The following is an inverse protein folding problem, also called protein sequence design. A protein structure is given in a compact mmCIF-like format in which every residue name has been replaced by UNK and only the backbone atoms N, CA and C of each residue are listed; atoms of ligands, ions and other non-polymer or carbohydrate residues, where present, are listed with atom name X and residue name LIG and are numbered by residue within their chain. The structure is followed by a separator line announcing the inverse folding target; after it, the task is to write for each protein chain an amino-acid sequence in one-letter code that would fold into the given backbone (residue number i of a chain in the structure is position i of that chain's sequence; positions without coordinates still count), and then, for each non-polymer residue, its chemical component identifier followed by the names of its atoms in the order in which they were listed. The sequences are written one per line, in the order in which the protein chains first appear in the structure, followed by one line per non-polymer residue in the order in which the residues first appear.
data_IF_007495379646
#
_entry.id   IF_007495379646
#
_cell.length_a   1.000
_cell.length_b   1.000
_cell.length_c   1.000
_cell.angle_alpha   90.00
_cell.angle_beta   90.00
_cell.angle_gamma   90.00
#
_symmetry.space_group_name_H-M   'P 1'
#
loop_
_entity.id
_entity.type
_entity.pdbx_description
1 polymer ?
#
# COMPACT_ATOMS: atom_id res chain seq x y z
N UNK A 1 -14.01 4.48 -26.00
CA UNK A 1 -15.11 4.23 -24.69
C UNK A 1 -13.83 3.40 -23.58
N UNK A 2 -12.90 4.68 -23.14
CA UNK A 2 -12.17 4.35 -22.25
C UNK A 2 -11.94 5.25 -21.22
N UNK A 3 -12.14 6.15 -21.33
CA UNK A 3 -12.19 7.18 -19.78
C UNK A 3 -13.06 6.65 -19.25
N UNK A 4 -14.30 6.31 -19.77
CA UNK A 4 -15.53 6.29 -18.12
C UNK A 4 -14.84 4.91 -17.41
N UNK A 5 -14.17 3.95 -18.34
CA UNK A 5 -13.61 2.86 -17.56
C UNK A 5 -12.56 2.78 -16.20
N UNK A 6 -11.63 3.88 -16.69
CA UNK A 6 -10.89 4.58 -16.01
C UNK A 6 -11.32 5.18 -14.77
N UNK A 7 -12.33 5.80 -15.13
CA UNK A 7 -13.45 6.50 -13.75
C UNK A 7 -13.31 5.50 -12.69
N UNK A 8 -14.43 4.56 -13.14
CA UNK A 8 -15.19 3.55 -12.36
C UNK A 8 -14.36 2.83 -11.58
N UNK A 9 -12.79 2.28 -12.21
CA UNK A 9 -12.42 1.39 -11.84
C UNK A 9 -11.45 1.81 -10.95
N UNK A 10 -10.90 3.62 -10.90
CA UNK A 10 -10.66 3.97 -9.78
C UNK A 10 -10.96 4.41 -9.00
N UNK A 11 -12.67 4.85 -8.96
CA UNK A 11 -13.56 5.00 -8.04
C UNK A 11 -14.11 3.92 -6.89
N UNK A 12 -14.03 2.85 -7.84
CA UNK A 12 -13.79 1.53 -6.57
C UNK A 12 -12.61 1.37 -6.00
N UNK A 13 -11.33 1.60 -6.69
CA UNK A 13 -9.92 1.17 -5.71
C UNK A 13 -9.90 2.08 -4.41
N UNK A 14 -10.74 3.51 -5.05
CA UNK A 14 -10.73 4.43 -3.97
C UNK A 14 -11.42 4.21 -2.41
N UNK A 15 -12.26 3.71 -2.86
CA UNK A 15 -13.61 3.23 -2.37
C UNK A 15 -13.40 1.68 -1.23
N UNK A 16 -12.13 0.77 -1.82
CA UNK A 16 -12.11 0.08 -0.80
C UNK A 16 -10.70 0.46 -0.09
N UNK A 17 -9.83 0.91 -0.62
CA UNK A 17 -8.75 1.97 -0.30
C UNK A 17 -8.68 3.00 1.05
N UNK A 18 -9.87 3.48 1.31
CA UNK A 18 -10.75 3.84 2.34
C UNK A 18 -10.95 3.29 3.08
N UNK A 19 -12.08 1.94 3.04
CA UNK A 19 -11.89 0.95 3.70
C UNK A 19 -11.06 0.75 4.67
N UNK A 20 -10.25 0.03 3.70
CA UNK A 20 -9.11 -0.55 4.15
C UNK A 20 -8.31 0.14 5.17
N UNK A 21 -7.61 1.29 4.95
CA UNK A 21 -7.11 2.31 5.84
C UNK A 21 -7.92 2.23 7.11
N UNK A 22 -9.35 2.67 7.60
CA UNK A 22 -9.90 2.29 8.43
C UNK A 22 -9.78 1.18 9.40
N UNK A 23 -10.04 -0.02 8.48
CA UNK A 23 -10.14 -1.26 8.67
C UNK A 23 -8.74 -1.76 9.61
N UNK A 24 -7.38 -1.14 8.89
CA UNK A 24 -6.27 -1.33 9.20
C UNK A 24 -5.90 -0.65 10.62
N UNK A 25 -6.71 0.90 10.60
CA UNK A 25 -6.83 1.45 12.05
C UNK A 25 -7.12 0.90 13.32
N UNK A 26 -8.50 0.23 12.51
CA UNK A 26 -8.79 -0.46 14.38
C UNK A 26 -7.88 -1.42 14.58
N UNK A 27 -7.68 -2.23 13.67
CA UNK A 27 -6.39 -3.09 14.24
C UNK A 27 -5.68 -3.37 14.89
N UNK A 28 -4.80 -1.74 14.28
CA UNK A 28 -3.63 -1.15 14.61
C UNK A 28 -3.53 -0.37 16.15
N UNK A 29 -5.07 -0.68 16.92
CA UNK A 29 -4.98 -0.61 18.10
C UNK A 29 -4.51 -1.74 18.93
N UNK A 30 -4.76 -2.53 18.37
CA UNK A 30 -3.78 -3.94 18.96
C UNK A 30 -2.42 -3.85 19.23
N UNK A 31 -1.71 -4.10 20.13
CA UNK A 31 -0.11 -3.36 20.13
C UNK A 31 0.42 -4.93 19.13
N UNK A 32 -0.15 -6.28 19.01
CA UNK A 32 1.18 -7.22 18.82
C UNK A 32 0.35 -6.94 16.87
N UNK A 33 -0.81 -6.59 16.68
CA UNK A 33 -0.91 -6.74 15.05
C UNK A 33 -0.74 -5.26 14.90
N UNK A 34 -0.07 -4.51 15.95
CA UNK A 34 0.48 -2.90 14.78
C UNK A 34 2.26 -3.58 15.09
N UNK A 35 2.47 -4.22 15.93
CA UNK A 35 3.86 -4.45 15.57
C UNK A 35 4.16 -5.15 14.15
N UNK A 36 3.10 -6.31 13.90
CA UNK A 36 3.55 -7.19 12.39
C UNK A 36 3.16 -5.93 11.63
N UNK A 37 2.38 -5.04 11.55
CA UNK A 37 1.73 -4.20 10.23
C UNK A 37 3.12 -3.23 9.95
N UNK A 38 3.91 -2.41 11.08
CA UNK A 38 4.75 -1.69 10.99
C UNK A 38 6.18 -3.13 10.34
N UNK A 39 6.28 -4.03 10.91
CA UNK A 39 7.17 -4.77 10.05
C UNK A 39 7.10 -5.12 8.77
N UNK A 40 5.57 -5.73 8.64
CA UNK A 40 5.19 -5.62 6.80
C UNK A 40 5.52 -4.33 6.25
N UNK A 41 5.55 -2.90 6.60
CA UNK A 41 5.98 -2.06 6.09
C UNK A 41 7.23 -1.51 5.71
N UNK A 42 8.29 -2.15 6.47
CA UNK A 42 9.82 -2.31 6.48
C UNK A 42 10.40 -3.26 5.69
N UNK A 43 9.69 -4.25 5.87
CA UNK A 43 9.84 -5.47 4.44
C UNK A 43 9.68 -5.23 3.45
N UNK A 44 8.73 -4.36 3.41
CA UNK A 44 8.09 -3.92 1.62
C UNK A 44 9.37 -2.58 1.21
N UNK A 45 10.01 -2.10 2.26
CA UNK A 45 11.45 -1.16 1.75
C UNK A 45 12.82 -1.63 1.42
N UNK A 46 12.92 -2.89 2.05
CA UNK A 46 14.07 -3.10 1.63
C UNK A 46 13.99 -4.34 0.38
N UNK A 47 12.77 -4.65 0.31
CA UNK A 47 12.75 -5.19 -1.40
C UNK A 47 13.14 -3.98 -2.59
N UNK A 48 12.74 -2.80 -2.23
CA UNK A 48 12.90 -1.64 -2.93
C UNK A 48 14.62 -1.31 -3.16
N UNK A 49 15.59 -1.36 -2.41
CA UNK A 49 16.96 -1.44 -2.28
C UNK A 49 18.06 -2.24 -2.94
N UNK A 50 17.35 -3.37 -3.62
CA UNK A 50 17.84 -4.39 -4.19
C UNK A 50 18.46 -4.03 -6.35
N UNK A 51 19.59 -3.04 -5.99
CA UNK A 51 19.81 -3.19 -7.32
C UNK A 51 19.44 -3.03 -8.83
N UNK A 52 18.75 -2.19 -9.27
CA UNK A 52 18.23 -1.87 -10.32
C UNK A 52 19.48 -2.09 -11.22
N UNK A 53 20.02 -3.17 -11.97
CA UNK A 53 21.12 -3.03 -13.03
C UNK A 53 21.18 -2.19 -14.42
N UNK A 54 21.38 -0.68 -14.61
CA UNK A 54 20.68 -0.33 -15.58
C UNK A 54 21.11 -0.86 -16.87
N UNK A 55 19.69 -1.65 -17.33
CA UNK A 55 20.23 -2.00 -19.05
C UNK A 55 19.09 -3.19 -19.33
N UNK A 56 18.25 -3.30 -18.21
CA UNK A 56 17.09 -4.36 -18.12
C UNK A 56 15.51 -4.03 -18.38
N UNK A 57 14.98 -3.23 -19.49
CA UNK A 57 13.90 -3.01 -19.34
C UNK A 57 12.93 -3.91 -18.42
N UNK A 58 12.09 -3.45 -17.25
CA UNK A 58 11.50 -4.36 -16.24
C UNK A 58 10.34 -4.74 -16.65
N UNK A 59 10.40 -6.34 -16.99
CA UNK A 59 9.34 -6.79 -17.36
C UNK A 59 7.82 -6.26 -16.53
N UNK A 60 6.85 -6.34 -17.53
CA UNK A 60 5.28 -5.90 -16.80
C UNK A 60 5.15 -6.51 -15.43
N UNK A 61 5.22 -7.70 -15.23
CA UNK A 61 5.07 -7.96 -13.82
C UNK A 61 6.03 -7.48 -12.52
N UNK A 62 7.04 -7.12 -12.97
CA UNK A 62 7.97 -6.12 -11.86
C UNK A 62 7.38 -4.91 -11.74
N UNK A 63 6.62 -4.30 -12.66
CA UNK A 63 5.69 -2.84 -12.32
C UNK A 63 4.78 -3.17 -11.92
N UNK A 64 3.96 -4.45 -11.91
CA UNK A 64 2.57 -4.70 -11.50
C UNK A 64 3.09 -4.80 -9.37
N UNK A 65 3.97 -5.63 -9.42
CA UNK A 65 4.61 -5.56 -8.01
C UNK A 65 4.74 -4.40 -7.15
N UNK A 66 6.12 -3.53 -7.95
CA UNK A 66 6.20 -2.67 -7.62
C UNK A 66 5.00 -1.47 -6.85
N UNK A 67 3.91 -1.53 -7.81
CA UNK A 67 2.87 -0.62 -8.32
C UNK A 67 2.31 -1.19 -6.82
N UNK A 68 1.78 -2.43 -6.46
CA UNK A 68 1.29 -3.44 -5.85
C UNK A 68 2.21 -2.90 -4.21
N UNK A 69 2.97 -2.93 -4.17
CA UNK A 69 3.77 -2.46 -2.87
C UNK A 69 3.83 -1.26 -2.54
N UNK A 70 3.84 -0.26 -3.14
CA UNK A 70 4.09 1.01 -3.50
C UNK A 70 2.64 1.33 -2.58
N UNK A 71 0.87 0.65 -2.95
CA UNK A 71 -0.06 0.76 -2.36
C UNK A 71 0.08 0.23 -1.59
N UNK A 72 0.58 -0.82 -0.88
CA UNK A 72 0.54 -1.20 0.49
C UNK A 72 0.86 0.03 1.36
N UNK A 73 2.10 0.68 1.12
CA UNK A 73 3.01 1.14 1.93
C UNK A 73 2.26 2.33 2.19
N UNK A 74 1.37 2.95 0.99
CA UNK A 74 0.65 4.31 1.14
C UNK A 74 -0.60 3.85 2.17
N UNK A 75 -1.57 2.83 2.23
CA UNK A 75 -2.20 2.15 3.19
C UNK A 75 -1.89 2.24 4.52
N UNK A 76 -0.64 1.81 4.80
CA UNK A 76 -0.39 1.53 6.35
C UNK A 76 -0.08 2.57 6.35
N UNK A 77 0.46 3.26 6.00
CA UNK A 77 1.22 5.09 6.40
C UNK A 77 -0.19 5.87 6.38
N UNK A 78 -1.42 5.79 6.27
CA UNK A 78 -2.44 6.41 5.95
C UNK A 78 -3.06 6.04 7.07
N UNK A 79 -3.15 4.43 7.62
CA UNK A 79 -3.94 3.58 8.95
C UNK A 79 -2.97 4.44 10.12
N UNK A 80 -1.64 4.14 9.82
CA UNK A 80 -0.79 4.68 11.33
C UNK A 80 -0.99 6.28 11.54
N UNK A 81 -1.06 6.96 10.58
CA UNK A 81 -1.13 8.69 10.70
C UNK A 81 -3.08 8.78 11.33
N UNK A 82 -3.86 7.71 10.44
CA UNK A 82 -5.27 7.67 11.49
C UNK A 82 -5.23 7.39 12.83
N UNK A 83 -4.53 6.23 13.37
CA UNK A 83 -4.56 5.90 15.00
C UNK A 83 -3.86 7.13 15.60
N UNK A 84 -2.84 8.11 15.25
CA UNK A 84 -2.46 8.80 15.89
C UNK A 84 -3.44 10.40 15.90
N UNK A 85 -4.30 10.42 15.08
CA UNK A 85 -5.44 11.43 15.36
C UNK A 85 -6.57 10.58 16.31
N UNK A 86 -6.60 9.75 16.19
CA UNK A 86 -7.73 8.98 17.52
C UNK A 86 -7.34 8.75 18.73
N UNK A 87 -6.54 8.75 19.18
CA UNK A 87 -5.44 8.89 20.71
C UNK A 87 -5.45 10.21 21.22
#
# INVERSE_FOLDING_TARGET
MTIGNSIHLEGRANAHRRLLVELISVVATIPEARATLLAMARENETVADHEEDPGIEPDAAFAAQQIADDEIRAILKAAMARLETKL
#
